data_IF_732844106461
#
_entry.id   IF_732844106461
#
_cell.length_a   1.000
_cell.length_b   1.000
_cell.length_c   1.000
_cell.angle_alpha   90.00
_cell.angle_beta   90.00
_cell.angle_gamma   90.00
#
_symmetry.space_group_name_H-M   'P 1'
#
loop_
_entity.id
_entity.type
_entity.pdbx_description
1 polymer ?
#
# COMPACT_ATOMS: atom_id res chain seq x y z
N UNK A 1 -22.83 -12.69 -17.62
CA UNK A 1 -21.98 -13.08 -16.16
C UNK A 1 -22.91 -13.66 -14.89
N UNK A 2 -22.66 -15.57 -15.33
CA UNK A 2 -23.74 -16.46 -14.10
C UNK A 2 -23.72 -16.01 -12.71
N UNK A 3 -25.15 -15.89 -12.28
CA UNK A 3 -25.27 -16.00 -10.66
C UNK A 3 -24.18 -16.68 -9.98
N UNK A 4 -23.90 -17.48 -10.37
CA UNK A 4 -22.76 -18.81 -9.65
C UNK A 4 -21.62 -18.18 -9.42
N UNK A 5 -20.80 -17.15 -10.56
CA UNK A 5 -19.42 -16.62 -10.16
C UNK A 5 -19.84 -15.49 -8.87
N UNK A 6 -20.51 -15.06 -9.50
CA UNK A 6 -20.90 -13.66 -8.31
C UNK A 6 -21.14 -14.61 -6.58
N UNK A 7 -22.07 -15.75 -6.23
CA UNK A 7 -21.81 -16.39 -5.08
C UNK A 7 -20.20 -16.85 -4.65
N UNK A 8 -19.68 -17.51 -5.84
CA UNK A 8 -18.82 -17.93 -5.60
C UNK A 8 -17.53 -16.88 -5.06
N UNK A 9 -17.45 -15.62 -5.93
CA UNK A 9 -17.14 -14.39 -5.17
C UNK A 9 -16.98 -14.31 -3.75
N UNK A 10 -18.13 -13.90 -3.54
CA UNK A 10 -18.33 -13.27 -2.14
C UNK A 10 -18.03 -14.46 -1.37
N UNK A 11 -18.22 -16.55 -1.19
CA UNK A 11 -17.58 -17.23 -0.56
C UNK A 11 -15.94 -16.97 -0.63
N UNK A 12 -15.14 -16.58 -1.59
CA UNK A 12 -13.97 -16.18 -1.57
C UNK A 12 -13.54 -15.10 -0.58
N UNK A 13 -14.43 -14.20 -0.60
CA UNK A 13 -13.67 -12.70 0.05
C UNK A 13 -14.26 -13.28 1.79
N UNK A 14 -14.93 -13.69 1.76
CA UNK A 14 -15.69 -14.09 3.50
C UNK A 14 -14.47 -15.28 3.70
N UNK A 15 -14.16 -15.99 2.89
CA UNK A 15 -13.04 -16.37 3.57
C UNK A 15 -11.40 -16.08 3.68
N UNK A 16 -11.12 -15.29 3.08
CA UNK A 16 -9.77 -14.30 2.75
C UNK A 16 -10.20 -13.24 4.13
N UNK A 17 -11.16 -12.59 4.52
CA UNK A 17 -11.39 -11.41 5.25
C UNK A 17 -11.50 -12.61 6.84
N UNK A 18 -11.85 -13.92 6.82
CA UNK A 18 -12.26 -14.59 7.99
C UNK A 18 -10.72 -15.24 8.88
N UNK A 19 -10.08 -15.07 7.46
CA UNK A 19 -8.60 -16.12 7.71
C UNK A 19 -7.74 -15.46 8.87
N UNK A 20 -7.01 -16.85 9.75
CA UNK A 20 -6.28 -15.89 10.65
C UNK A 20 -4.73 -16.03 10.19
N UNK A 21 -3.96 -16.53 8.76
CA UNK A 21 -2.89 -16.43 8.64
C UNK A 21 -3.03 -16.32 6.91
N UNK A 22 -1.48 -15.77 6.61
CA UNK A 22 -1.21 -15.02 5.25
C UNK A 22 -1.14 -16.41 4.20
N UNK A 23 -0.93 -17.45 4.71
CA UNK A 23 -1.47 -18.77 3.89
C UNK A 23 -2.51 -18.96 3.43
N UNK A 24 -3.36 -18.81 4.85
CA UNK A 24 -4.95 -19.06 3.99
C UNK A 24 -5.33 -18.29 3.13
N UNK A 25 -4.90 -17.17 3.50
CA UNK A 25 -5.64 -15.28 2.65
C UNK A 25 -4.79 -16.07 1.13
N UNK A 26 -3.51 -16.42 1.43
CA UNK A 26 -2.82 -16.07 -0.17
C UNK A 26 -3.48 -17.61 -0.92
N UNK A 27 -4.10 -18.65 0.05
CA UNK A 27 -4.32 -20.14 -0.55
C UNK A 27 -5.87 -19.56 -1.07
N UNK A 28 -6.39 -18.74 -0.84
CA UNK A 28 -7.99 -18.60 -1.15
C UNK A 28 -7.93 -17.23 -2.38
N UNK A 29 -6.82 -16.63 -2.48
CA UNK A 29 -6.40 -15.65 -3.50
C UNK A 29 -6.26 -16.31 -4.45
N UNK A 30 -4.92 -17.44 -4.31
CA UNK A 30 -4.38 -18.10 -6.04
C UNK A 30 -5.23 -18.86 -6.28
N UNK A 31 -6.32 -19.45 -5.72
CA UNK A 31 -7.53 -20.44 -6.46
C UNK A 31 -8.43 -19.54 -6.90
N UNK A 32 -8.84 -18.39 -6.48
CA UNK A 32 -9.62 -17.57 -6.89
C UNK A 32 -8.95 -16.90 -8.80
N UNK A 33 -8.16 -16.60 -8.32
CA UNK A 33 -6.97 -15.49 -9.37
C UNK A 33 -6.83 -17.27 -10.85
N UNK A 34 -6.39 -18.10 -9.82
CA UNK A 34 -6.01 -19.00 -11.51
C UNK A 34 -6.94 -19.35 -12.46
N UNK A 35 -8.26 -18.84 -11.95
CA UNK A 35 -9.60 -19.21 -12.71
C UNK A 35 -9.28 -17.83 -14.51
N UNK A 36 -8.18 -17.11 -14.12
CA UNK A 36 -8.09 -15.83 -14.99
C UNK A 36 -7.14 -16.44 -15.73
N UNK A 37 -5.69 -17.72 -15.27
CA UNK A 37 -4.96 -17.61 -15.94
C UNK A 37 -3.81 -17.14 -15.50
N UNK A 38 -4.40 -16.77 -13.92
CA UNK A 38 -3.19 -15.29 -13.10
C UNK A 38 -2.79 -16.60 -12.08
N UNK A 39 -0.92 -16.57 -12.21
CA UNK A 39 -0.21 -17.33 -11.16
C UNK A 39 0.70 -16.25 -10.17
N UNK A 40 1.89 -14.92 -11.19
CA UNK A 40 2.38 -15.22 -10.34
C UNK A 40 1.87 -13.72 -9.56
N UNK A 41 2.27 -13.29 -8.57
CA UNK A 41 1.88 -12.02 -8.11
C UNK A 41 2.81 -11.36 -7.25
N UNK A 42 2.61 -9.75 -6.57
CA UNK A 42 2.73 -9.21 -6.14
C UNK A 42 1.89 -8.32 -5.13
N UNK A 43 2.13 -8.64 -3.52
CA UNK A 43 1.01 -7.83 -3.07
C UNK A 43 1.76 -6.86 -2.13
N UNK A 44 2.12 -5.51 -2.12
CA UNK A 44 3.04 -4.50 -1.63
C UNK A 44 2.51 -3.52 -1.73
N UNK A 45 2.95 -2.16 -0.58
CA UNK A 45 2.95 -1.52 -0.68
C UNK A 45 3.93 -0.44 -1.28
N UNK A 46 3.76 0.82 -1.45
CA UNK A 46 4.71 1.65 -2.57
C UNK A 46 5.04 3.09 -1.96
N UNK A 47 5.94 2.77 -0.82
CA UNK A 47 6.61 3.73 -0.17
C UNK A 47 7.14 5.05 -1.46
N UNK A 48 7.10 6.09 -0.28
CA UNK A 48 8.04 6.90 -1.09
C UNK A 48 9.39 6.77 -1.53
N UNK A 49 9.03 7.17 -2.84
CA UNK A 49 10.55 6.92 -3.70
C UNK A 49 12.07 6.97 -3.32
N UNK A 50 11.99 7.75 -1.85
CA UNK A 50 13.32 7.97 -1.52
C UNK A 50 14.06 8.20 -0.47
N UNK A 51 13.32 6.94 0.78
CA UNK A 51 13.66 7.18 2.19
C UNK A 51 13.35 5.34 3.26
N UNK A 52 12.93 4.78 2.43
CA UNK A 52 12.43 3.01 2.74
C UNK A 52 12.82 2.18 1.54
N UNK A 53 13.03 0.38 2.86
CA UNK A 53 13.32 -0.14 1.32
C UNK A 53 11.78 -0.56 1.01
N UNK A 54 11.86 -0.95 0.15
CA UNK A 54 10.19 -1.13 -0.42
C UNK A 54 9.98 -2.79 -0.29
N UNK A 55 11.05 -3.71 -0.38
CA UNK A 55 11.18 -5.00 0.27
C UNK A 55 10.17 -4.99 1.34
N UNK A 56 10.97 -4.02 2.12
CA UNK A 56 9.48 -4.16 3.86
C UNK A 56 8.40 -3.97 3.58
N UNK A 57 7.86 -3.59 2.79
CA UNK A 57 6.47 -3.08 2.45
C UNK A 57 5.92 -4.60 1.92
N UNK A 58 6.61 -5.28 1.19
CA UNK A 58 5.74 -6.87 0.50
C UNK A 58 5.29 -6.98 1.61
N UNK A 59 3.66 -7.65 1.39
CA UNK A 59 3.16 -8.18 2.40
C UNK A 59 2.89 -9.85 1.92
N UNK A 60 3.07 -10.26 0.53
CA UNK A 60 3.09 -11.84 -0.06
C UNK A 60 3.69 -11.05 -1.50
N UNK A 61 5.02 -12.91 -1.45
CA UNK A 61 5.78 -12.17 -2.76
C UNK A 61 5.44 -13.72 -3.61
N UNK A 62 4.79 -13.80 -4.91
CA UNK A 62 4.55 -15.17 -5.57
C UNK A 62 5.20 -15.12 -6.77
N UNK A 63 6.31 -14.46 -6.97
CA UNK A 63 6.94 -14.19 -7.87
C UNK A 63 8.11 -15.74 -7.73
N UNK A 64 8.93 -16.09 -8.76
CA UNK A 64 9.52 -16.97 -8.99
C UNK A 64 11.02 -16.44 -8.23
N UNK A 65 11.82 -17.55 -7.46
CA UNK A 65 12.80 -16.66 -6.41
C UNK A 65 14.04 -15.84 -7.37
N UNK A 66 14.47 -16.45 -8.82
CA UNK A 66 14.86 -15.98 -9.67
C UNK A 66 14.32 -14.39 -9.78
N UNK A 67 13.19 -14.37 -10.37
CA UNK A 67 12.94 -13.14 -10.80
C UNK A 67 12.74 -12.37 -9.94
N UNK A 68 12.53 -12.70 -8.92
CA UNK A 68 12.72 -11.72 -7.31
C UNK A 68 14.06 -11.30 -6.95
N UNK A 69 15.31 -12.00 -7.28
CA UNK A 69 16.31 -11.88 -7.07
C UNK A 69 16.77 -10.62 -8.12
N UNK A 70 16.61 -10.99 -9.07
CA UNK A 70 17.20 -10.46 -10.22
C UNK A 70 16.66 -8.82 -10.31
N UNK A 71 15.14 -8.48 -9.80
CA UNK A 71 14.47 -7.98 -10.00
C UNK A 71 14.83 -6.73 -8.66
N UNK A 72 15.14 -7.56 -7.47
CA UNK A 72 15.92 -6.61 -6.57
C UNK A 72 17.43 -6.37 -6.76
N UNK A 73 18.31 -7.09 -7.77
CA UNK A 73 19.72 -7.06 -8.18
C UNK A 73 19.69 -5.94 -8.77
N UNK A 74 19.04 -5.65 -10.09
CA UNK A 74 18.93 -4.66 -10.92
C UNK A 74 17.86 -3.35 -10.89
N UNK A 75 17.82 -3.12 -9.44
CA UNK A 75 16.77 -1.57 -8.81
C UNK A 75 15.80 -1.99 -9.61
N UNK A 76 15.11 -2.42 -10.11
CA UNK A 76 13.96 -2.52 -11.14
C UNK A 76 12.77 -2.01 -10.48
N UNK A 77 12.25 -1.94 -9.25
CA UNK A 77 11.49 -1.09 -8.43
C UNK A 77 11.73 0.43 -8.78
N UNK A 78 12.88 1.03 -9.14
CA UNK A 78 12.64 2.29 -9.20
C UNK A 78 12.21 3.18 -11.07
N UNK A 79 12.34 1.47 -11.60
CA UNK A 79 12.50 1.66 -13.30
C UNK A 79 11.17 1.18 -13.29
N UNK A 80 10.21 0.48 -12.42
CA UNK A 80 9.34 -0.56 -12.82
C UNK A 80 7.81 0.56 -13.47
N UNK A 81 7.28 0.44 -14.41
CA UNK A 81 6.51 0.93 -15.58
C UNK A 81 5.33 1.27 -14.68
N UNK A 82 4.51 -0.31 -14.25
CA UNK A 82 3.42 -0.56 -13.19
C UNK A 82 3.75 0.53 -12.09
N UNK A 83 4.68 0.18 -10.95
CA UNK A 83 4.55 0.91 -9.74
C UNK A 83 4.69 2.63 -10.41
N UNK A 84 5.35 2.71 -11.04
CA UNK A 84 5.10 4.24 -11.51
C UNK A 84 3.51 4.94 -11.67
N UNK A 85 2.93 3.73 -12.55
CA UNK A 85 1.25 3.59 -12.94
C UNK A 85 0.93 4.03 -11.93
N UNK A 86 0.61 3.16 -10.70
CA UNK A 86 0.28 3.19 -9.91
C UNK A 86 -0.05 4.33 -8.77
N UNK A 87 0.96 4.81 -8.95
CA UNK A 87 0.88 6.04 -7.99
C UNK A 87 0.22 6.99 -8.34
N UNK A 88 -0.53 7.27 -9.71
CA UNK A 88 -1.41 7.87 -10.31
C UNK A 88 -2.45 7.31 -10.93
N UNK A 89 -2.77 6.36 -11.09
CA UNK A 89 -3.96 5.59 -11.36
C UNK A 89 -4.54 5.19 -10.21
N UNK A 90 -5.84 5.78 -9.84
CA UNK A 90 -6.86 5.22 -8.85
C UNK A 90 -7.72 3.85 -9.61
N UNK A 91 -7.74 3.32 -10.89
CA UNK A 91 -8.41 2.05 -11.47
C UNK A 91 -7.05 1.01 -11.67
N UNK A 92 -7.91 -0.53 -11.99
CA UNK A 92 -7.09 -1.05 -12.48
C UNK A 92 -6.62 -1.25 -13.41
N UNK A 93 -5.53 -1.36 -14.25
CA UNK A 93 -5.43 -1.62 -15.49
C UNK A 93 -4.56 -3.12 -16.07
N UNK A 94 -4.51 -3.08 -16.99
CA UNK A 94 -3.79 -4.56 -18.01
C UNK A 94 -2.44 -3.57 -18.27
N UNK A 95 -1.11 -4.54 -18.56
CA UNK A 95 0.21 -4.01 -18.76
C UNK A 95 -0.06 -3.44 -20.25
N UNK A 96 -0.90 -4.20 -20.90
CA UNK A 96 -0.83 -3.79 -22.01
C UNK A 96 -1.82 -2.45 -22.89
N UNK A 97 -2.04 -1.63 -21.05
CA UNK A 97 -2.71 -0.72 -21.02
C UNK A 97 -1.79 0.27 -20.60
N UNK A 98 -0.57 0.11 -20.63
CA UNK A 98 0.86 1.28 -20.29
C UNK A 98 0.83 2.45 -20.64
N UNK A 99 1.08 3.55 -20.78
CA UNK A 99 0.84 4.57 -21.67
C UNK A 99 2.44 4.09 -21.82
N UNK A 100 2.81 4.84 -23.32
CA UNK A 100 4.05 4.76 -23.88
C UNK A 100 5.13 5.92 -23.30
N UNK A 101 4.20 6.81 -22.56
CA UNK A 101 5.10 7.76 -21.59
C UNK A 101 5.95 6.71 -20.58
N UNK A 102 5.60 5.84 -20.04
CA UNK A 102 5.38 5.17 -18.88
C UNK A 102 7.00 4.06 -19.69
N UNK A 103 7.15 3.58 -20.88
CA UNK A 103 7.66 2.68 -21.49
C UNK A 103 8.92 2.82 -22.35
N UNK A 104 9.67 3.97 -21.08
CA UNK A 104 11.27 4.34 -21.33
C UNK A 104 12.08 3.40 -21.34
N UNK A 105 13.34 2.95 -22.10
CA UNK A 105 14.40 1.63 -22.45
C UNK A 105 13.98 1.00 -21.27
N UNK A 106 14.56 1.53 -19.84
CA UNK A 106 15.03 0.70 -18.71
C UNK A 106 13.25 0.41 -18.23
N UNK A 107 12.58 1.36 -18.25
CA UNK A 107 11.38 0.76 -17.79
C UNK A 107 11.05 -0.76 -19.07
N UNK A 108 10.89 -0.76 -20.54
CA UNK A 108 10.78 -1.73 -21.10
C UNK A 108 11.34 -2.57 -21.20
N UNK A 109 12.99 -2.79 -20.59
CA UNK A 109 13.56 -3.56 -19.54
C UNK A 109 12.97 -4.20 -18.99
N UNK A 110 12.51 -3.86 -18.02
CA UNK A 110 11.74 -4.66 -16.71
C UNK A 110 10.84 -5.99 -17.62
N UNK A 111 9.74 -5.09 -18.18
CA UNK A 111 9.09 -6.06 -18.89
C UNK A 111 9.60 -6.67 -19.72
N UNK A 112 10.23 -7.06 -20.55
CA UNK A 112 10.63 -7.98 -21.92
C UNK A 112 11.21 -9.06 -20.80
N UNK A 113 12.07 -8.71 -19.49
CA UNK A 113 12.59 -9.45 -18.96
C UNK A 113 11.63 -10.57 -18.14
N UNK A 114 10.47 -8.97 -17.29
CA UNK A 114 9.57 -10.17 -16.83
C UNK A 114 8.61 -11.20 -17.50
N UNK A 115 9.01 -11.29 -19.06
CA UNK A 115 8.57 -12.26 -19.84
C UNK A 115 9.11 -13.34 -20.33
N UNK A 116 10.57 -13.00 -19.63
CA UNK A 116 11.51 -14.40 -19.63
C UNK A 116 10.83 -15.25 -18.65
N UNK A 117 10.44 -14.74 -17.45
CA UNK A 117 9.87 -15.72 -16.54
C UNK A 117 8.61 -15.81 -16.54
N UNK A 118 8.17 -15.95 -17.54
CA UNK A 118 6.33 -16.20 -17.89
C UNK A 118 5.19 -15.15 -17.26
N UNK A 119 6.20 -13.86 -17.24
CA UNK A 119 5.20 -12.99 -17.03
C UNK A 119 4.82 -12.00 -17.95
N UNK A 120 3.61 -12.45 -18.78
CA UNK A 120 3.63 -11.64 -20.38
C UNK A 120 2.72 -10.71 -20.31
N UNK A 121 1.51 -11.31 -20.05
CA UNK A 121 0.07 -10.24 -19.61
C UNK A 121 0.51 -10.04 -18.26
N UNK A 122 -0.72 -8.97 -17.21
CA UNK A 122 -0.66 -8.64 -16.12
C UNK A 122 -1.52 -7.72 -16.39
N UNK A 123 -1.76 -7.75 -14.80
CA UNK A 123 -3.25 -6.88 -14.08
C UNK A 123 -2.74 -5.94 -12.92
N UNK A 124 -2.38 -4.67 -13.00
CA UNK A 124 -2.17 -3.99 -11.45
C UNK A 124 -3.55 -3.28 -11.08
N UNK A 125 -3.54 -3.94 -10.10
CA UNK A 125 -4.50 -2.82 -8.87
C UNK A 125 -4.18 -2.60 -8.18
N UNK A 126 -3.97 -1.00 -8.33
CA UNK A 126 -3.78 -0.19 -7.03
C UNK A 126 -4.48 0.30 -5.51
N UNK A 127 -4.15 0.01 -4.94
CA UNK A 127 -5.08 -0.03 -3.46
C UNK A 127 -4.46 1.21 -2.85
N UNK A 128 -5.57 2.42 -2.56
CA UNK A 128 -5.33 3.40 -2.09
C UNK A 128 -5.44 3.35 -0.37
N UNK A 129 -4.55 3.13 0.74
CA UNK A 129 -4.88 3.36 1.88
C UNK A 129 -4.86 4.90 2.63
N UNK A 130 -5.92 5.42 2.62
CA UNK A 130 -5.75 6.42 3.83
C UNK A 130 -4.40 6.55 4.25
N UNK A 131 -3.48 7.46 4.02
CA UNK A 131 -2.32 8.08 5.07
C UNK A 131 -1.14 6.96 5.07
N UNK A 132 -1.33 5.86 4.71
CA UNK A 132 -0.72 4.83 4.62
C UNK A 132 0.45 4.70 3.07
N UNK A 133 -0.03 5.41 1.95
CA UNK A 133 0.59 6.14 0.72
C UNK A 133 -0.23 4.77 -0.25
N UNK A 134 0.15 4.54 -1.35
CA UNK A 134 -0.70 4.09 -2.66
C UNK A 134 0.09 2.26 -2.04
N UNK A 135 -0.78 1.41 -1.99
CA UNK A 135 -0.36 0.02 -2.17
C UNK A 135 -0.70 -0.96 -3.64
N UNK A 136 -0.25 -1.76 -4.17
CA UNK A 136 -0.22 -2.53 -5.34
C UNK A 136 -0.66 -3.83 -4.84
N UNK A 137 -1.76 -4.67 -5.72
CA UNK A 137 -1.86 -5.98 -5.99
C UNK A 137 -1.57 -5.94 -7.74
N UNK A 138 -0.47 -6.75 -7.76
CA UNK A 138 -0.18 -6.96 -9.28
C UNK A 138 -0.25 -8.65 -9.54
N UNK A 139 -0.57 -8.89 -10.73
CA UNK A 139 -0.34 -10.58 -11.04
C UNK A 139 -0.42 -10.28 -12.59
N UNK A 140 0.61 -11.66 -12.99
CA UNK A 140 0.92 -12.05 -14.68
C UNK A 140 1.02 -13.46 -14.33
N UNK A 141 1.01 -13.48 -16.08
CA UNK A 141 0.94 -14.82 -16.41
C UNK A 141 1.51 -14.58 -18.19
N UNK A 142 1.81 -15.67 -18.58
CA UNK A 142 2.04 -15.79 -19.73
C UNK A 142 1.32 -15.65 -20.81
N UNK A 143 0.00 -15.69 -20.42
CA UNK A 143 -1.51 -15.46 -20.75
C UNK A 143 -2.45 -15.45 -19.71
N UNK A 144 -3.09 -14.46 -19.86
CA UNK A 144 -4.13 -14.34 -19.15
C UNK A 144 -5.86 -14.39 -20.01
N UNK A 145 -6.62 -14.45 -19.14
CA UNK A 145 -8.05 -14.73 -19.73
C UNK A 145 -8.96 -14.21 -19.33
N UNK A 146 -9.01 -12.72 -18.52
CA UNK A 146 -9.30 -12.06 -18.18
C UNK A 146 -10.49 -10.92 -18.84
N UNK A 147 -11.66 -11.36 -18.64
CA UNK A 147 -12.63 -10.39 -19.81
C UNK A 147 -12.79 -9.17 -18.99
N UNK A 148 -13.57 -8.05 -19.75
CA UNK A 148 -13.34 -6.68 -18.53
C UNK A 148 -14.30 -6.84 -18.02
N UNK A 149 -15.65 -7.74 -17.76
CA UNK A 149 -16.63 -7.75 -16.96
C UNK A 149 -16.03 -8.60 -15.44
N UNK A 150 -15.11 -8.73 -15.91
CA UNK A 150 -14.15 -9.56 -14.87
C UNK A 150 -13.59 -8.39 -13.80
N UNK A 151 -12.99 -7.35 -14.71
CA UNK A 151 -12.02 -6.41 -13.79
C UNK A 151 -12.54 -6.23 -12.40
N UNK A 152 -13.88 -5.98 -12.23
CA UNK A 152 -14.73 -4.92 -10.74
C UNK A 152 -14.43 -6.38 -9.55
N UNK A 153 -14.95 -7.15 -10.38
CA UNK A 153 -14.47 -8.89 -9.30
C UNK A 153 -13.42 -8.65 -8.93
N UNK A 154 -12.64 -9.10 -9.77
CA UNK A 154 -10.61 -8.86 -9.64
C UNK A 154 -10.34 -8.03 -8.55
N UNK A 155 -10.81 -6.35 -9.40
CA UNK A 155 -10.56 -5.44 -7.99
C UNK A 155 -11.03 -5.43 -6.53
N UNK A 156 -11.76 -6.12 -6.32
CA UNK A 156 -13.02 -6.50 -5.36
C UNK A 156 -11.74 -6.99 -4.40
N UNK A 157 -11.24 -8.68 -5.13
CA UNK A 157 -10.71 -9.46 -4.10
C UNK A 157 -9.64 -9.25 -3.66
N UNK A 158 -8.70 -8.49 -4.75
CA UNK A 158 -7.14 -7.65 -4.87
C UNK A 158 -7.31 -7.06 -3.05
N UNK A 159 -8.71 -5.87 -3.08
CA UNK A 159 -8.72 -5.19 -1.72
C UNK A 159 -8.95 -5.64 -0.59
N UNK A 160 -9.88 -6.86 -0.66
CA UNK A 160 -9.62 -7.60 0.54
C UNK A 160 -8.50 -8.55 1.05
N UNK A 161 -7.88 -9.29 -0.08
CA UNK A 161 -6.97 -10.03 0.02
C UNK A 161 -5.79 -9.22 0.63
N UNK A 162 -5.49 -7.66 0.22
CA UNK A 162 -4.61 -6.18 0.45
C UNK A 162 -4.94 -6.15 2.37
N UNK A 163 -5.85 -5.70 1.79
CA UNK A 163 -6.39 -5.22 3.57
C UNK A 163 -6.18 -6.69 4.95
N UNK A 164 -6.68 -7.80 4.18
CA UNK A 164 -6.50 -8.54 5.28
C UNK A 164 -5.02 -9.34 5.47
N UNK A 165 -4.01 -8.90 4.51
CA UNK A 165 -2.73 -9.61 4.88
C UNK A 165 -2.32 -8.18 5.57
N UNK A 166 -2.69 -7.00 5.22
CA UNK A 166 -1.98 -5.72 6.17
C UNK A 166 -2.82 -5.86 7.47
N UNK A 167 -3.69 -6.18 7.88
CA UNK A 167 -3.98 -6.73 8.90
C UNK A 167 -3.64 -7.45 10.03
N UNK A 168 -2.84 -8.86 9.77
CA UNK A 168 -2.44 -9.58 10.49
C UNK A 168 -0.59 -8.98 11.05
N UNK A 169 0.02 -7.78 10.62
CA UNK A 169 0.76 -7.07 11.79
C UNK A 169 2.08 -7.43 10.83
N UNK A 170 2.86 -6.29 10.63
CA UNK A 170 4.37 -7.40 10.75
C UNK A 170 4.47 -7.25 12.37
N UNK A 171 5.41 -8.00 13.02
CA UNK A 171 5.75 -8.89 14.56
C UNK A 171 6.45 -6.77 14.12
N UNK A 172 5.81 -6.05 14.78
CA UNK A 172 6.56 -4.82 15.53
C UNK A 172 7.29 -5.01 16.17
N UNK A 173 8.68 -4.63 16.24
CA UNK A 173 9.65 -4.85 17.55
C UNK A 173 9.19 -4.07 18.62
N UNK A 174 8.99 -4.82 19.41
CA UNK A 174 8.49 -4.36 20.83
C UNK A 174 7.84 -3.22 21.21
N UNK A 175 7.60 -2.13 20.62
CA UNK A 175 7.13 -0.93 21.02
C UNK A 175 6.12 -0.72 20.84
N UNK A 176 4.57 -0.90 21.40
CA UNK A 176 3.21 -0.47 21.19
C UNK A 176 3.31 1.11 21.36
N UNK A 177 3.15 2.23 20.18
CA UNK A 177 3.68 3.37 20.08
C UNK A 177 2.56 4.18 20.97
N UNK A 178 2.95 5.07 22.11
CA UNK A 178 2.57 5.77 23.32
C UNK A 178 1.81 6.61 22.94
N UNK A 179 0.28 6.50 22.73
CA UNK A 179 -0.48 7.46 22.07
C UNK A 179 -0.56 8.80 22.72
N UNK A 180 -0.61 9.98 21.86
CA UNK A 180 -1.07 11.25 21.99
C UNK A 180 -2.07 11.44 23.04
N UNK A 181 -2.51 12.66 23.90
CA UNK A 181 -3.34 12.85 24.81
C UNK A 181 -3.98 13.67 24.27
N UNK A 182 -5.48 13.79 24.37
CA UNK A 182 -6.48 14.85 24.28
C UNK A 182 -5.82 15.95 23.93
N UNK A 183 -4.92 16.30 25.08
CA UNK A 183 -4.41 17.72 24.84
C UNK A 183 -2.99 18.00 23.86
N UNK A 184 -2.75 17.15 23.85
CA UNK A 184 -1.17 17.07 22.64
C UNK A 184 -2.25 17.18 21.05
N UNK A 185 -3.06 16.18 20.96
CA UNK A 185 -3.74 15.97 19.55
C UNK A 185 -4.19 17.41 19.12
N UNK A 186 -5.14 17.74 20.31
CA UNK A 186 -5.69 19.29 20.01
C UNK A 186 -4.86 20.41 19.70
N UNK A 187 -3.24 20.24 20.07
CA UNK A 187 -2.23 20.98 19.91
C UNK A 187 -1.97 20.73 18.49
N UNK A 188 -1.81 19.59 18.56
CA UNK A 188 -0.93 19.72 16.69
C UNK A 188 -1.89 19.85 15.88
N UNK A 189 -3.32 19.69 16.10
CA UNK A 189 -4.45 19.83 14.86
C UNK A 189 -4.41 21.45 14.60
N UNK A 190 -4.14 21.98 15.71
CA UNK A 190 -4.26 23.53 15.90
C UNK A 190 -2.70 23.92 14.84
N UNK A 191 -1.62 23.13 15.04
CA UNK A 191 -0.53 23.47 14.58
C UNK A 191 -0.90 22.93 12.91
N UNK A 192 -1.43 22.17 12.70
CA UNK A 192 -1.95 21.67 11.34
C UNK A 192 -2.27 22.41 10.26
N UNK A 193 -3.29 23.20 11.37
CA UNK A 193 -4.43 24.57 10.19
C UNK A 193 -3.45 25.81 10.33
N UNK A 194 -1.88 25.34 10.95
CA UNK A 194 -1.23 26.68 10.92
C UNK A 194 -1.04 27.56 11.67
N UNK A 195 -1.31 27.72 12.60
CA UNK A 195 -1.37 28.61 13.72
C UNK A 195 -0.21 28.46 14.53
N UNK A 196 0.73 29.88 14.97
CA UNK A 196 1.43 30.17 15.35
C UNK A 196 1.55 29.21 16.91
N UNK A 197 2.65 29.24 17.68
CA UNK A 197 2.93 28.89 18.85
C UNK A 197 2.06 29.52 19.74
N UNK A 198 2.13 31.09 19.03
CA UNK A 198 1.52 32.39 19.94
C UNK A 198 0.04 32.42 19.70
N UNK A 199 -1.05 32.04 18.84
CA UNK A 199 -1.95 32.12 18.53
C UNK A 199 -2.74 30.12 19.44
N UNK A 200 -1.69 29.51 19.15
CA UNK A 200 -1.92 28.23 19.73
C UNK A 200 -2.53 28.52 21.39
N UNK A 201 -1.16 29.16 21.96
CA UNK A 201 -1.21 29.47 23.29
C UNK A 201 -2.49 30.18 24.11
N UNK A 202 -2.81 31.46 22.87
CA UNK A 202 -3.75 32.04 23.33
C UNK A 202 -5.31 31.47 23.05
N UNK A 203 -5.59 30.75 21.77
CA UNK A 203 -6.57 30.01 21.97
C UNK A 203 -6.56 28.97 22.76
N UNK A 204 -5.57 27.69 23.24
CA UNK A 204 -5.73 27.40 24.39
C UNK A 204 -5.92 27.35 25.98
N UNK A 205 -5.79 28.50 26.37
CA UNK A 205 -5.56 29.42 27.44
C UNK A 205 -4.37 29.11 28.72
N UNK A 206 -3.16 28.88 27.70
CA UNK A 206 -1.84 27.85 28.16
C UNK A 206 -0.96 29.43 27.82
N UNK A 207 0.29 29.03 28.76
CA UNK A 207 1.65 30.23 28.13
C UNK A 207 2.01 28.85 26.86
N UNK A 208 3.10 30.05 25.92
CA UNK A 208 4.01 29.72 25.15
C UNK A 208 4.78 28.78 25.76
N UNK A 209 5.31 28.63 26.52
CA UNK A 209 6.47 27.54 27.55
C UNK A 209 5.50 26.23 27.58
N UNK A 210 4.24 26.77 28.00
CA UNK A 210 3.48 25.20 27.91
C UNK A 210 3.19 24.68 26.61
N UNK A 211 3.26 25.19 25.46
CA UNK A 211 2.65 24.66 23.88
C UNK A 211 3.97 23.82 23.86
N UNK A 212 5.58 24.95 23.63
CA UNK A 212 6.65 24.57 23.01
C UNK A 212 7.16 23.28 24.01
N UNK A 213 6.56 22.75 25.32
CA UNK A 213 6.53 21.87 26.04
C UNK A 213 5.55 20.56 25.56
N UNK A 214 4.72 20.77 25.05
CA UNK A 214 3.73 19.75 24.57
C UNK A 214 4.15 19.35 23.40
N UNK A 215 4.83 20.07 22.23
CA UNK A 215 5.64 20.03 20.96
C UNK A 215 6.34 19.05 20.89
N UNK A 216 7.39 18.94 22.32
CA UNK A 216 8.59 18.55 22.41
C UNK A 216 8.20 17.24 22.82
N UNK A 217 7.40 16.73 24.07
CA UNK A 217 6.67 15.90 24.21
C UNK A 217 6.32 14.80 22.99
N UNK A 218 5.67 15.71 22.27
CA UNK A 218 4.53 15.17 20.78
C UNK A 218 5.76 14.42 19.55
N UNK A 219 6.58 15.61 19.26
CA UNK A 219 7.81 15.30 18.76
C UNK A 219 8.62 13.66 19.07
N UNK A 220 8.96 13.39 20.75
CA UNK A 220 9.35 12.66 21.58
C UNK A 220 8.85 11.11 21.22
N UNK A 221 6.98 10.96 21.06
CA UNK A 221 6.70 10.10 21.52
C UNK A 221 6.38 9.42 19.98
N UNK A 222 6.22 10.41 18.70
CA UNK A 222 6.07 10.36 17.48
C UNK A 222 7.49 9.83 16.60
N UNK A 223 8.93 10.24 17.52
CA UNK A 223 9.72 10.34 16.82
C UNK A 223 9.95 11.50 15.96
N UNK A 224 9.42 12.51 15.96
CA UNK A 224 9.22 13.94 14.94
C UNK A 224 10.60 14.38 15.24
N UNK A 225 10.78 14.60 14.01
CA UNK A 225 12.27 15.65 14.14
C UNK A 225 12.45 17.21 14.14
N UNK A 226 10.89 16.98 13.52
CA UNK A 226 9.84 18.84 13.84
C UNK A 226 8.20 18.75 14.04
N UNK A 227 7.92 19.81 14.11
CA UNK A 227 6.16 19.35 14.04
C UNK A 227 5.45 19.49 12.96
N UNK A 228 5.91 19.95 11.55
CA UNK A 228 5.61 19.01 10.37
C UNK A 228 5.58 18.08 10.35
N UNK A 229 6.91 16.86 10.71
CA UNK A 229 7.10 15.84 10.47
C UNK A 229 5.75 14.70 11.64
N UNK A 230 5.49 15.58 12.83
CA UNK A 230 4.65 15.11 14.13
C UNK A 230 3.66 14.98 13.48
N UNK A 231 3.04 16.35 12.58
CA UNK A 231 1.77 15.94 11.52
C UNK A 231 1.94 15.26 11.01
N UNK A 232 2.03 14.96 9.96
CA UNK A 232 2.27 13.89 9.30
C UNK A 232 2.43 12.64 10.03
N UNK A 233 3.30 11.86 11.01
CA UNK A 233 3.28 10.74 11.62
C UNK A 233 1.93 10.72 12.28
N UNK A 234 1.57 11.53 12.94
CA UNK A 234 0.10 11.68 13.65
C UNK A 234 -1.15 11.21 12.87
N UNK A 235 -1.24 11.95 11.88
CA UNK A 235 -2.02 11.74 10.20
C UNK A 235 -1.90 10.29 10.16
N UNK A 236 -0.74 9.41 9.51
CA UNK A 236 -0.48 8.41 9.67
C UNK A 236 -0.95 7.61 10.64
N UNK A 237 -0.84 7.71 11.71
CA UNK A 237 -1.35 6.91 12.44
C UNK A 237 -2.67 7.31 13.35
N UNK A 238 -3.61 7.94 12.47
CA UNK A 238 -5.06 8.67 12.78
C UNK A 238 -4.99 9.12 14.02
N UNK A 239 -4.53 9.78 14.34
CA UNK A 239 -4.08 10.31 15.82
C UNK A 239 -4.82 11.80 16.01
N UNK A 240 -4.91 12.38 14.79
CA UNK A 240 -5.11 13.87 14.65
C UNK A 240 -5.82 13.59 13.23
N UNK A 241 -6.90 15.00 13.01
CA UNK A 241 -7.62 14.72 11.46
C UNK A 241 -7.54 16.56 10.99
N UNK A 242 -7.55 16.73 9.90
CA UNK A 242 -7.46 17.70 8.91
C UNK A 242 -8.66 18.47 8.28
#
# INVERSE_FOLDING_TARGET
>A
MENETVVDLFAAITRIDTARSADAILQEFRLAMERYGLRNFLITGLPVPHGTDWQREILADGWSPEWHRRYVTEDYFLHDPCVAQCRHSPEPFPWGELPAARLVPRAKLVMDEAAEFGMKEGICVPIHVPLAGPGVVTMASDRMDVPPSAMPLIETLCVHTFRSLSGLGTPSDGDEPTPLTARERELLEWSAQGKSTDDIACILGVTRNTVESHQRNIRAKLDAINVAHAIVKALRRQEIQI
#
